data_IF_592901955143
#
_entry.id   IF_592901955143
#
_cell.length_a   1.000
_cell.length_b   1.000
_cell.length_c   1.000
_cell.angle_alpha   90.00
_cell.angle_beta   90.00
_cell.angle_gamma   90.00
#
_symmetry.space_group_name_H-M   'P 1'
#
loop_
_entity.id
_entity.type
_entity.pdbx_description
1 polymer ?
#
# COMPACT_ATOMS: atom_id res chain seq x y z
N UNK A 1 -18.51 24.48 25.83
CA UNK A 1 -17.25 23.76 25.60
C UNK A 1 -16.98 23.28 25.20
N UNK A 2 -15.55 23.76 24.62
CA UNK A 2 -14.81 23.02 23.13
C UNK A 2 -14.17 22.11 23.82
N UNK A 3 -14.52 20.76 23.55
CA UNK A 3 -13.78 19.30 23.40
C UNK A 3 -13.02 19.10 22.29
N UNK A 4 -11.94 20.52 21.84
CA UNK A 4 -10.78 19.81 21.00
C UNK A 4 -9.38 20.13 21.50
N UNK A 5 -9.29 18.64 21.85
CA UNK A 5 -7.70 18.29 22.33
C UNK A 5 -7.20 17.22 23.03
N UNK A 6 -8.09 15.91 22.86
CA UNK A 6 -8.09 14.80 23.34
C UNK A 6 -7.13 13.29 22.85
N UNK A 7 -6.75 13.53 21.79
CA UNK A 7 -6.06 12.42 21.20
C UNK A 7 -4.11 12.62 20.98
N UNK A 8 -3.51 12.12 22.03
CA UNK A 8 -2.12 12.12 22.21
C UNK A 8 -1.95 11.97 20.17
N UNK A 9 -1.50 13.06 19.51
CA UNK A 9 -1.09 12.64 18.11
C UNK A 9 0.24 11.85 18.15
N UNK A 10 0.25 10.51 18.41
CA UNK A 10 1.38 9.81 18.20
C UNK A 10 1.84 10.07 16.84
N UNK A 11 3.12 10.55 16.67
CA UNK A 11 3.87 11.03 15.82
C UNK A 11 4.15 9.57 15.02
N UNK A 12 4.12 9.08 14.22
CA UNK A 12 4.94 7.68 13.60
C UNK A 12 6.26 8.16 13.76
N UNK A 13 6.92 7.17 14.13
CA UNK A 13 8.54 7.03 14.81
C UNK A 13 9.09 6.65 13.62
N UNK A 14 8.38 5.84 12.35
CA UNK A 14 9.05 4.94 11.50
C UNK A 14 9.42 6.27 10.36
N UNK A 15 10.54 6.30 9.77
CA UNK A 15 11.21 6.62 8.67
C UNK A 15 9.75 6.41 7.32
N UNK A 16 9.98 7.50 6.05
CA UNK A 16 8.92 7.44 4.82
C UNK A 16 9.35 5.93 4.50
N UNK A 17 10.34 5.18 3.79
CA UNK A 17 10.37 3.93 3.70
C UNK A 17 9.96 2.75 4.86
N UNK A 18 9.73 2.83 6.52
CA UNK A 18 9.66 2.37 7.37
C UNK A 18 8.50 2.33 6.73
N UNK A 19 7.44 3.66 6.99
CA UNK A 19 6.07 3.41 6.68
C UNK A 19 5.74 2.64 5.55
N UNK A 20 5.98 2.72 4.31
CA UNK A 20 6.06 1.95 3.54
C UNK A 20 5.59 0.57 3.20
N UNK A 21 6.90 0.13 3.50
CA UNK A 21 7.08 -1.49 3.93
C UNK A 21 5.92 -1.94 5.39
N UNK A 22 5.68 -1.05 6.16
CA UNK A 22 4.83 -1.48 7.07
C UNK A 22 3.18 -1.71 5.99
N UNK A 23 2.86 -0.57 5.87
CA UNK A 23 1.82 -0.45 5.44
C UNK A 23 1.80 -1.55 3.54
N UNK A 24 2.52 -1.85 2.95
CA UNK A 24 2.50 -2.50 2.23
C UNK A 24 2.63 -4.38 2.57
N UNK A 25 2.84 -4.85 3.97
CA UNK A 25 2.80 -6.25 4.28
C UNK A 25 1.52 -5.62 5.24
N UNK A 26 1.09 -5.04 5.74
CA UNK A 26 -0.44 -5.00 5.75
C UNK A 26 -1.52 -5.04 4.87
N UNK A 27 -1.54 -4.38 3.42
CA UNK A 27 -2.19 -4.46 2.01
C UNK A 27 -1.70 -5.74 1.84
N UNK A 28 -0.66 -6.43 1.81
CA UNK A 28 -0.11 -7.91 1.15
C UNK A 28 -1.05 -8.84 2.51
N UNK A 29 -1.12 -8.66 3.53
CA UNK A 29 -1.94 -9.65 4.24
C UNK A 29 -3.20 -9.51 4.24
N UNK A 30 -3.92 -8.49 4.20
CA UNK A 30 -5.03 -7.85 3.90
C UNK A 30 -5.50 -9.00 2.46
N UNK A 31 -4.91 -8.82 1.76
CA UNK A 31 -5.17 -8.76 0.06
C UNK A 31 -5.09 -10.74 -0.04
N UNK A 32 -4.34 -11.39 1.29
CA UNK A 32 -4.70 -12.75 1.30
C UNK A 32 -5.10 -13.85 2.19
N UNK A 33 -5.97 -12.55 3.00
CA UNK A 33 -6.91 -13.12 3.44
C UNK A 33 -6.33 -13.55 4.86
N UNK A 34 -5.11 -13.05 5.63
CA UNK A 34 -4.63 -13.01 6.18
C UNK A 34 -4.81 -12.24 7.45
N UNK A 35 -5.43 -11.18 6.88
CA UNK A 35 -5.30 -10.00 7.91
C UNK A 35 -7.13 -9.31 7.94
N UNK A 36 -8.04 -9.30 8.56
CA UNK A 36 -8.97 -8.58 8.23
C UNK A 36 -8.96 -7.36 8.45
N UNK A 37 -9.85 -5.97 7.79
CA UNK A 37 -9.91 -5.02 8.25
C UNK A 37 -9.30 -4.41 9.19
N UNK A 38 -10.30 -4.70 10.27
CA UNK A 38 -10.44 -4.18 11.61
C UNK A 38 -8.59 -4.72 12.58
N UNK A 39 -8.17 -5.76 11.56
CA UNK A 39 -6.88 -6.04 12.15
C UNK A 39 -5.86 -5.28 11.38
N UNK A 40 -5.70 -5.01 10.08
CA UNK A 40 -5.36 -4.12 9.45
C UNK A 40 -4.83 -2.84 9.97
N UNK A 41 -5.91 -2.66 10.87
CA UNK A 41 -6.54 -1.23 10.87
C UNK A 41 -5.26 -0.72 12.31
N UNK A 42 -5.68 -1.96 13.26
CA UNK A 42 -5.11 -2.19 14.63
C UNK A 42 -3.36 -2.36 14.38
N UNK A 43 -3.37 -3.37 13.66
CA UNK A 43 -1.45 -3.25 13.19
C UNK A 43 -1.02 -1.86 12.50
N UNK A 44 -1.59 -1.27 11.80
CA UNK A 44 -0.98 0.10 11.45
C UNK A 44 -0.42 1.12 12.14
N UNK A 45 -2.01 1.41 13.37
CA UNK A 45 -2.01 2.27 14.54
C UNK A 45 -0.52 1.86 15.17
N UNK A 46 -0.91 1.05 15.53
CA UNK A 46 0.46 0.02 16.28
C UNK A 46 2.55 0.31 16.25
N UNK A 47 2.43 0.03 14.63
CA UNK A 47 3.44 0.20 13.89
C UNK A 47 3.72 1.47 13.50
N UNK A 48 2.34 2.35 12.66
CA UNK A 48 2.84 3.42 11.97
C UNK A 48 2.15 4.69 13.02
N UNK A 49 1.05 4.69 13.16
CA UNK A 49 0.68 5.65 14.19
C UNK A 49 -1.13 5.25 14.37
N UNK A 50 -1.05 6.39 15.12
CA UNK A 50 -2.79 5.76 15.01
C UNK A 50 -4.01 6.81 14.65
N UNK A 51 -3.28 7.57 13.67
CA UNK A 51 -4.05 8.31 12.52
C UNK A 51 -4.68 7.35 11.01
N UNK A 52 -3.60 6.06 11.34
CA UNK A 52 -3.81 5.24 10.07
C UNK A 52 -5.15 4.38 10.12
N UNK A 53 -5.60 4.26 9.00
CA UNK A 53 -6.53 3.53 9.00
C UNK A 53 -6.23 2.63 7.58
N UNK A 54 -7.07 1.12 6.82
CA UNK A 54 -6.66 0.53 6.10
C UNK A 54 -6.86 1.39 4.72
N UNK A 55 -7.45 2.33 4.50
CA UNK A 55 -8.07 3.12 3.75
C UNK A 55 -7.14 4.15 3.27
N UNK A 56 -6.41 4.81 4.51
CA UNK A 56 -5.26 6.14 4.72
C UNK A 56 -3.79 4.80 4.02
N UNK A 57 -3.62 3.53 4.97
CA UNK A 57 -2.38 2.79 3.98
C UNK A 57 -2.58 2.77 2.65
N UNK A 58 -4.03 2.26 1.73
CA UNK A 58 -3.73 2.50 0.15
C UNK A 58 -4.04 3.71 0.04
N UNK A 59 -4.35 4.66 0.45
CA UNK A 59 -4.28 5.54 -0.38
C UNK A 59 -2.74 6.19 -0.18
N UNK A 60 -1.88 6.05 0.68
CA UNK A 60 -0.54 6.10 0.94
C UNK A 60 0.29 5.46 0.11
N UNK A 61 0.20 3.95 -0.27
CA UNK A 61 0.64 3.33 -1.23
C UNK A 61 0.48 3.52 -2.41
N UNK A 62 -0.60 4.42 -2.77
CA UNK A 62 -0.99 4.39 -4.19
C UNK A 62 0.19 5.69 -4.82
N UNK A 63 0.53 6.57 -3.19
CA UNK A 63 1.17 7.92 -3.53
C UNK A 63 2.66 7.87 -3.87
N UNK A 64 3.50 8.59 -4.99
CA UNK A 64 4.83 8.98 -5.14
C UNK A 64 5.99 9.03 -3.96
N UNK A 65 5.37 9.16 -2.84
CA UNK A 65 6.40 9.09 -1.55
C UNK A 65 6.89 7.84 -1.38
N UNK A 66 5.90 6.87 -1.53
CA UNK A 66 5.74 5.34 -0.68
C UNK A 66 6.27 4.90 -2.11
N UNK A 67 6.10 4.72 -3.21
CA UNK A 67 6.65 4.19 -4.43
C UNK A 67 7.88 4.64 -4.82
N UNK A 68 8.49 6.21 -4.40
CA UNK A 68 10.08 6.14 -3.86
C UNK A 68 10.39 5.54 -2.66
N UNK A 69 10.29 5.80 -1.78
CA UNK A 69 10.51 4.73 -0.85
C UNK A 69 11.51 3.59 -0.91
N UNK A 70 9.99 2.52 -1.70
CA UNK A 70 10.07 1.78 -1.91
C UNK A 70 11.28 1.05 -3.03
N UNK A 71 11.28 2.44 -4.05
CA UNK A 71 12.07 2.13 -4.93
C UNK A 71 13.70 2.39 -4.23
N UNK A 72 13.91 2.75 -3.44
CA UNK A 72 14.90 2.96 -2.62
C UNK A 72 15.69 2.33 -2.07
N UNK A 73 15.22 1.00 -1.38
CA UNK A 73 15.33 -0.47 -1.26
C UNK A 73 16.46 -1.12 -1.67
N UNK A 74 17.22 -1.51 -1.06
CA UNK A 74 18.69 -2.31 -1.91
C UNK A 74 18.15 -3.52 -2.72
N UNK A 75 18.67 -3.59 -3.40
CA UNK A 75 18.80 -5.00 -4.56
C UNK A 75 18.54 -6.48 -3.93
N UNK A 76 17.99 -7.31 -4.05
CA UNK A 76 18.08 -8.36 -2.70
C UNK A 76 17.15 -8.29 -1.15
N UNK A 77 16.52 -7.17 -1.63
CA UNK A 77 15.93 -6.53 0.16
C UNK A 77 15.36 -7.87 0.15
N UNK A 78 14.81 -8.27 1.61
CA UNK A 78 14.01 -9.51 2.04
C UNK A 78 13.62 -9.29 3.65
N UNK A 79 11.80 -9.19 3.57
CA UNK A 79 11.52 -9.32 5.06
C UNK A 79 10.32 -9.69 5.12
N UNK A 80 10.21 -10.93 6.32
CA UNK A 80 8.94 -11.59 6.32
C UNK A 80 8.49 -11.96 5.64
N UNK A 81 9.13 -12.81 4.34
CA UNK A 81 9.25 -13.52 3.19
C UNK A 81 8.92 -12.90 1.83
N UNK A 82 9.09 -11.52 2.37
CA UNK A 82 8.58 -10.71 1.05
C UNK A 82 9.74 -10.07 0.62
N UNK A 83 10.30 -10.05 -0.60
CA UNK A 83 11.07 -9.15 -1.18
C UNK A 83 10.57 -7.61 -1.78
N UNK A 84 11.62 -6.77 -2.13
CA UNK A 84 11.21 -5.57 -2.96
C UNK A 84 10.21 -6.01 -3.68
N UNK A 85 9.96 -6.78 -5.00
CA UNK A 85 9.41 -6.23 -5.65
C UNK A 85 7.93 -7.01 -5.19
N UNK A 86 7.80 -7.80 -4.11
CA UNK A 86 6.13 -7.62 -3.69
C UNK A 86 5.84 -6.27 -2.97
N UNK A 87 6.77 -5.87 -1.94
CA UNK A 87 6.26 -4.31 -1.69
C UNK A 87 5.73 -3.34 -2.75
N UNK A 88 6.72 -3.31 -4.16
CA UNK A 88 5.93 -3.00 -5.37
C UNK A 88 5.03 -3.07 -5.70
N UNK A 89 4.32 -4.43 -5.62
CA UNK A 89 3.09 -4.58 -6.36
C UNK A 89 2.12 -4.30 -5.47
N UNK A 90 2.62 -4.06 -3.92
CA UNK A 90 1.39 -3.84 -3.16
C UNK A 90 0.97 -2.45 -3.78
N UNK A 91 2.06 -1.50 -3.53
CA UNK A 91 1.83 -0.15 -4.15
C UNK A 91 0.79 -0.45 -5.60
N UNK A 92 1.68 -1.03 -6.56
CA UNK A 92 0.43 -0.84 -7.78
C UNK A 92 -0.87 -1.30 -7.34
N UNK A 93 -0.98 -2.84 -6.52
CA UNK A 93 -2.82 -2.80 -6.05
C UNK A 93 -3.43 -1.97 -5.60
N UNK A 94 -2.56 -1.19 -4.57
CA UNK A 94 -3.18 -0.27 -4.11
C UNK A 94 -3.68 1.10 -4.38
N UNK A 95 -2.66 2.03 -6.10
CA UNK A 95 -2.92 2.32 -7.09
C UNK A 95 -4.34 2.22 -8.16
N UNK A 96 -4.05 0.29 -8.09
CA UNK A 96 -5.49 0.18 -8.75
C UNK A 96 -6.61 0.08 -8.08
N UNK A 97 -6.99 0.06 -6.51
CA UNK A 97 -7.30 0.18 -5.64
C UNK A 97 -8.13 1.56 -5.41
N UNK A 98 -7.56 2.32 -5.88
CA UNK A 98 -7.88 4.25 -6.00
C UNK A 98 -8.70 4.29 -6.95
N UNK A 99 -7.76 4.05 -8.28
CA UNK A 99 -8.26 4.05 -9.14
C UNK A 99 -9.81 3.38 -9.30
N UNK A 100 -9.85 1.92 -9.30
CA UNK A 100 -11.28 1.75 -9.04
C UNK A 100 -12.10 2.43 -8.12
N UNK A 101 -11.90 2.74 -6.85
CA UNK A 101 -12.89 3.54 -5.98
C UNK A 101 -13.65 4.67 -6.22
N UNK A 102 -14.77 4.64 -6.42
CA UNK A 102 -15.91 5.54 -6.64
C UNK A 102 -15.44 6.90 -5.12
N UNK A 103 -15.51 7.62 -5.62
CA UNK A 103 -15.50 9.19 -5.19
C UNK A 103 -16.59 8.99 -3.30
N UNK A 104 -17.79 8.19 -3.50
CA UNK A 104 -18.29 7.98 -2.80
C UNK A 104 -17.62 6.96 -1.64
N UNK A 105 -16.77 6.61 -2.05
CA UNK A 105 -16.13 4.94 -1.51
C UNK A 105 -16.46 3.74 -1.46
N UNK A 106 -17.46 3.65 -2.76
CA UNK A 106 -17.74 2.25 -3.29
C UNK A 106 -16.32 2.03 -4.11
N UNK A 107 -15.93 0.55 -3.85
CA UNK A 107 -15.40 -0.74 -4.95
C UNK A 107 -16.03 -0.85 -6.05
N UNK A 108 -15.72 -0.39 -7.30
CA UNK A 108 -16.18 -0.95 -8.43
C UNK A 108 -15.92 -2.46 -8.25
N UNK A 109 -17.01 -3.31 -7.86
CA UNK A 109 -16.54 -4.74 -7.73
C UNK A 109 -15.89 -5.47 -7.24
N UNK A 110 -15.65 -5.67 -5.98
CA UNK A 110 -14.43 -6.69 -5.88
C UNK A 110 -14.13 -7.98 -6.36
N UNK A 111 -14.51 -8.19 -7.31
CA UNK A 111 -14.39 -9.61 -8.23
C UNK A 111 -13.90 -9.40 -9.17
N UNK A 112 -13.84 -8.18 -10.19
CA UNK A 112 -12.86 -7.54 -10.72
C UNK A 112 -11.34 -7.21 -10.43
N UNK A 113 -11.40 -6.67 -9.15
CA UNK A 113 -9.85 -6.20 -8.95
C UNK A 113 -8.91 -7.73 -8.67
N UNK A 114 -9.88 -8.78 -7.74
CA UNK A 114 -8.84 -9.92 -7.90
C UNK A 114 -8.89 -10.97 -9.25
N UNK A 115 -9.83 -10.69 -10.02
CA UNK A 115 -9.88 -11.28 -11.36
C UNK A 115 -8.49 -10.61 -12.71
N UNK A 116 -8.40 -9.25 -12.05
CA UNK A 116 -7.18 -8.56 -12.87
C UNK A 116 -5.80 -8.83 -11.63
N UNK A 117 -5.72 -8.73 -10.77
CA UNK A 117 -4.67 -9.42 -10.00
C UNK A 117 -3.64 -10.91 -10.27
N UNK A 118 -5.17 -11.46 -10.26
CA UNK A 118 -5.12 -12.88 -10.52
C UNK A 118 -4.81 -13.70 -12.51
N UNK A 119 -4.78 -12.38 -13.19
CA UNK A 119 -4.10 -12.57 -15.08
C UNK A 119 -3.46 -11.83 -15.25
N UNK A 120 -2.64 -10.27 -14.50
CA UNK A 120 -1.80 -9.66 -14.63
C UNK A 120 -0.46 -9.86 -13.26
N UNK A 121 0.72 -11.26 -13.69
CA UNK A 121 1.54 -11.11 -12.74
C UNK A 121 2.38 -9.90 -12.65
N UNK A 122 2.59 -9.39 -11.28
CA UNK A 122 3.50 -7.55 -11.16
C UNK A 122 4.56 -7.66 -12.18
N UNK A 123 5.16 -9.31 -12.83
CA UNK A 123 6.19 -8.93 -13.87
C UNK A 123 5.99 -8.61 -14.57
N UNK A 124 4.34 -8.57 -15.49
CA UNK A 124 4.33 -8.18 -16.75
C UNK A 124 4.24 -6.26 -16.52
N UNK A 125 3.25 -5.91 -15.09
CA UNK A 125 3.35 -4.72 -15.16
C UNK A 125 4.92 -3.86 -15.38
N UNK A 126 5.74 -4.38 -14.35
CA UNK A 126 6.71 -3.77 -14.42
C UNK A 126 7.74 -3.57 -15.43
N UNK A 127 7.28 -4.74 -16.47
CA UNK A 127 7.95 -4.85 -17.83
C UNK A 127 6.74 -3.36 -19.11
N UNK A 128 5.43 -3.55 -18.71
CA UNK A 128 4.84 -2.98 -19.40
C UNK A 128 5.34 -1.13 -18.95
N UNK A 129 5.69 -0.83 -17.67
CA UNK A 129 5.89 0.70 -17.07
C UNK A 129 7.38 0.91 -18.01
N UNK A 130 8.49 0.00 -18.04
CA UNK A 130 9.89 -0.19 -18.37
C UNK A 130 10.18 0.49 -19.45
N UNK A 131 8.73 -0.30 -20.87
CA UNK A 131 8.66 0.25 -21.93
C UNK A 131 8.17 1.34 -22.43
N UNK A 132 7.12 1.78 -21.03
CA UNK A 132 6.46 3.30 -21.21
C UNK A 132 7.47 4.26 -21.29
N UNK A 133 8.32 3.84 -20.16
CA UNK A 133 9.57 4.76 -20.12
C UNK A 133 10.59 5.01 -20.97
N UNK A 134 10.94 4.16 -21.65
CA UNK A 134 11.60 3.53 -22.80
C UNK A 134 10.94 4.64 -24.21
N UNK A 135 9.99 4.84 -24.42
CA UNK A 135 9.10 5.33 -25.66
C UNK A 135 9.15 7.01 -25.46
N UNK A 136 9.65 7.55 -24.34
CA UNK A 136 9.63 8.73 -24.39
C UNK A 136 11.45 9.41 -24.22
N UNK A 137 12.24 8.78 -25.50
CA UNK A 137 13.43 8.89 -25.72
C UNK A 137 13.54 9.05 -27.08
#
# INVERSE_FOLDING_TARGET
MNVRGLFPKKKSRLSAQGKAIAAAHVLLDSAEGTLDEKAAGRRLREEVGLQWTYLTCIQYLSGKEALGALKALPNGWTEQGRTKLHLLGAAVLAAQTVANLRSDGTMLCASHLAEELKVKTVEQWLAEKTDAEREEV
#
